data_IF_321878505937
#
_entry.id   IF_321878505937
#
_cell.length_a   1.000
_cell.length_b   1.000
_cell.length_c   1.000
_cell.angle_alpha   90.00
_cell.angle_beta   90.00
_cell.angle_gamma   90.00
#
_symmetry.space_group_name_H-M   'P 1'
#
loop_
_entity.id
_entity.type
_entity.pdbx_description
1 polymer ?
#
# COMPACT_ATOMS: atom_id res chain seq x y z
N UNK A 1 75.40 -58.97 -13.33
CA UNK A 1 74.48 -58.88 -12.61
C UNK A 1 73.55 -57.77 -12.10
N UNK A 2 72.31 -57.44 -12.53
CA UNK A 2 71.74 -56.16 -12.12
C UNK A 2 70.24 -56.99 -11.25
N UNK A 3 70.03 -56.07 -10.17
CA UNK A 3 69.30 -56.53 -9.09
C UNK A 3 68.33 -55.29 -9.21
N UNK A 4 67.07 -56.02 -10.01
CA UNK A 4 65.86 -55.10 -9.59
C UNK A 4 65.00 -55.27 -8.89
N UNK A 5 65.06 -53.74 -8.10
CA UNK A 5 64.03 -54.53 -6.52
C UNK A 5 62.92 -53.57 -6.98
N UNK A 6 61.14 -54.77 -6.49
CA UNK A 6 60.36 -54.45 -6.35
C UNK A 6 59.82 -53.20 -5.55
N UNK A 7 59.08 -52.17 -5.55
CA UNK A 7 58.35 -51.20 -5.05
C UNK A 7 57.25 -51.84 -4.44
N UNK A 8 56.69 -52.47 -3.85
CA UNK A 8 54.80 -52.55 -3.86
C UNK A 8 54.53 -51.47 -3.16
N UNK A 9 53.81 -50.62 -3.56
CA UNK A 9 52.79 -49.22 -2.95
C UNK A 9 51.49 -50.26 -2.68
N UNK A 10 51.36 -50.49 -1.63
CA UNK A 10 50.23 -49.97 -0.65
C UNK A 10 49.34 -49.24 -0.97
N UNK A 11 48.46 -49.23 -1.75
CA UNK A 11 46.99 -48.25 -1.49
C UNK A 11 46.26 -48.50 -1.06
N UNK A 12 45.80 -47.60 0.51
CA UNK A 12 44.98 -47.52 0.99
C UNK A 12 43.77 -47.12 0.85
N UNK A 13 42.65 -47.35 0.12
CA UNK A 13 41.36 -46.64 -0.10
C UNK A 13 41.11 -46.45 1.35
N UNK A 14 40.65 -45.65 1.60
CA UNK A 14 39.93 -44.41 2.65
C UNK A 14 38.17 -44.21 2.44
N UNK A 15 37.11 -45.58 2.78
CA UNK A 15 36.29 -44.93 2.35
C UNK A 15 36.08 -44.04 3.27
N UNK A 16 35.59 -42.78 2.84
CA UNK A 16 34.61 -41.69 3.31
C UNK A 16 33.43 -42.19 3.34
N UNK A 17 32.90 -42.36 4.00
CA UNK A 17 31.71 -43.07 4.43
C UNK A 17 30.78 -41.49 4.53
N UNK A 18 30.49 -41.13 3.13
CA UNK A 18 29.72 -39.48 3.69
C UNK A 18 28.20 -40.37 4.47
N UNK A 19 27.87 -40.17 5.26
CA UNK A 19 26.93 -39.92 6.03
C UNK A 19 25.84 -38.79 4.90
N UNK A 20 25.15 -39.47 3.86
CA UNK A 20 23.75 -38.46 2.90
C UNK A 20 22.93 -38.48 4.22
N UNK A 21 23.02 -37.35 4.76
CA UNK A 21 21.76 -36.60 5.70
C UNK A 21 20.66 -36.15 4.64
N UNK A 22 20.11 -37.26 3.73
CA UNK A 22 18.49 -36.66 3.11
C UNK A 22 18.34 -35.86 4.05
N UNK A 23 18.39 -34.39 3.55
CA UNK A 23 17.77 -33.36 3.61
C UNK A 23 16.00 -33.43 3.73
N UNK A 24 15.74 -33.93 4.94
CA UNK A 24 14.07 -34.32 4.84
C UNK A 24 13.23 -32.64 4.80
N UNK A 25 12.73 -32.05 4.05
CA UNK A 25 11.44 -31.09 3.98
C UNK A 25 11.59 -30.98 5.43
N UNK A 26 11.61 -29.79 6.44
CA UNK A 26 11.16 -29.95 7.85
C UNK A 26 9.45 -29.47 7.94
N UNK A 27 8.77 -29.21 7.15
CA UNK A 27 7.39 -29.50 6.44
C UNK A 27 6.77 -30.66 6.67
N UNK A 28 7.51 -31.84 6.33
CA UNK A 28 7.33 -33.11 6.45
C UNK A 28 7.47 -33.59 8.00
N UNK A 29 7.87 -32.93 8.55
CA UNK A 29 8.75 -34.02 10.51
C UNK A 29 8.06 -32.41 11.00
N UNK A 30 7.23 -31.18 11.33
CA UNK A 30 6.82 -30.29 11.82
C UNK A 30 5.87 -29.38 11.06
N UNK A 31 4.76 -29.01 11.71
CA UNK A 31 4.01 -27.94 11.69
C UNK A 31 3.33 -26.77 12.09
N UNK A 32 3.31 -25.27 12.50
CA UNK A 32 2.63 -24.80 13.08
C UNK A 32 1.09 -24.81 13.08
N UNK A 33 0.55 -25.08 14.47
CA UNK A 33 -0.83 -25.47 14.51
C UNK A 33 -1.33 -23.53 15.02
N UNK A 34 -2.11 -22.99 14.28
CA UNK A 34 -2.73 -21.66 15.05
C UNK A 34 -4.16 -21.52 16.00
N UNK A 35 -3.91 -21.54 17.27
CA UNK A 35 -5.47 -21.92 18.07
C UNK A 35 -6.63 -21.61 17.17
N UNK A 36 -7.60 -21.98 17.53
CA UNK A 36 -8.77 -22.05 16.81
C UNK A 36 -8.95 -22.33 15.21
N UNK A 37 -7.75 -22.79 14.15
CA UNK A 37 -7.59 -22.93 13.47
C UNK A 37 -7.71 -21.96 12.10
N UNK A 38 -7.51 -20.75 12.81
CA UNK A 38 -7.38 -19.40 12.10
C UNK A 38 -6.77 -18.98 10.64
N UNK A 39 -7.46 -18.35 9.55
CA UNK A 39 -6.34 -18.22 8.96
C UNK A 39 -6.53 -16.84 8.32
N UNK A 40 -7.18 -15.89 9.51
CA UNK A 40 -7.22 -14.74 9.62
C UNK A 40 -7.61 -14.09 11.08
N UNK A 41 -7.12 -13.14 11.74
CA UNK A 41 -7.39 -12.21 12.77
C UNK A 41 -7.43 -10.87 12.72
N UNK A 42 -8.04 -10.76 13.86
CA UNK A 42 -8.16 -8.96 14.23
C UNK A 42 -6.69 -8.54 14.62
N UNK A 43 -6.14 -7.50 14.12
CA UNK A 43 -5.12 -6.84 15.01
C UNK A 43 -5.14 -6.16 16.40
N UNK A 44 -6.55 -6.62 17.08
CA UNK A 44 -6.87 -6.50 18.33
C UNK A 44 -6.58 -7.91 19.17
N UNK A 45 -6.11 -9.01 18.34
CA UNK A 45 -6.03 -9.76 18.96
C UNK A 45 -4.36 -10.63 19.33
N UNK A 46 -4.30 -11.44 20.72
CA UNK A 46 -3.13 -11.93 20.88
C UNK A 46 -3.76 -13.43 20.06
N UNK A 47 -2.52 -13.95 19.37
CA UNK A 47 -2.88 -15.21 18.55
C UNK A 47 -1.72 -16.05 19.12
N UNK A 48 -2.39 -17.54 19.83
CA UNK A 48 -1.35 -18.28 20.10
C UNK A 48 -1.36 -19.65 19.52
N UNK A 49 -0.01 -19.88 19.08
CA UNK A 49 0.57 -21.38 17.91
C UNK A 49 0.84 -21.93 18.90
N UNK A 50 1.43 -23.24 18.66
CA UNK A 50 2.21 -24.60 19.06
C UNK A 50 3.02 -25.30 17.55
N UNK A 51 3.75 -25.75 18.07
CA UNK A 51 4.56 -26.76 17.37
C UNK A 51 4.17 -28.25 17.35
N UNK A 52 3.46 -28.97 16.21
CA UNK A 52 2.96 -30.29 16.27
C UNK A 52 3.77 -31.06 15.22
N UNK A 53 4.87 -32.41 15.90
CA UNK A 53 5.43 -32.73 15.13
C UNK A 53 4.53 -34.39 14.49
N UNK A 54 4.56 -34.39 13.16
CA UNK A 54 4.03 -35.34 12.37
C UNK A 54 4.58 -36.74 12.45
N UNK A 55 5.51 -36.70 13.07
CA UNK A 55 6.45 -38.18 13.22
C UNK A 55 6.65 -38.68 14.41
N UNK A 56 6.28 -37.80 15.16
CA UNK A 56 6.49 -38.34 16.97
C UNK A 56 7.98 -37.67 17.39
N UNK A 57 8.90 -36.98 16.52
CA UNK A 57 9.52 -36.50 16.91
C UNK A 57 9.77 -35.30 17.99
N UNK A 58 10.79 -35.65 18.88
CA UNK A 58 11.06 -34.96 19.93
C UNK A 58 11.23 -33.55 19.89
N UNK A 59 10.92 -32.60 20.43
CA UNK A 59 10.98 -31.16 20.50
C UNK A 59 11.73 -30.91 21.33
N UNK A 60 12.63 -30.20 21.50
CA UNK A 60 14.11 -29.95 22.61
C UNK A 60 13.94 -28.59 22.81
N UNK A 61 13.93 -27.40 21.74
CA UNK A 61 13.59 -26.04 21.84
C UNK A 61 12.89 -25.58 20.70
N UNK A 62 11.58 -24.33 21.07
CA UNK A 62 11.21 -23.53 20.01
C UNK A 62 11.37 -22.25 20.13
N UNK A 63 11.69 -21.24 19.12
CA UNK A 63 11.74 -20.04 19.42
C UNK A 63 10.78 -19.43 18.14
N UNK A 64 10.15 -18.43 18.12
CA UNK A 64 9.06 -18.25 17.39
C UNK A 64 8.98 -16.32 16.99
N UNK A 65 9.04 -16.52 15.63
CA UNK A 65 9.00 -14.95 14.96
C UNK A 65 7.75 -14.57 14.23
N UNK A 66 7.25 -13.13 13.91
CA UNK A 66 6.50 -12.96 13.23
C UNK A 66 6.89 -11.95 12.71
N UNK A 67 7.04 -12.07 10.72
CA UNK A 67 7.66 -10.46 10.14
C UNK A 67 9.41 -10.59 10.60
N UNK A 68 9.76 -11.52 11.16
CA UNK A 68 11.02 -11.40 12.32
C UNK A 68 11.18 -10.39 13.44
N UNK A 69 10.45 -10.24 13.92
CA UNK A 69 9.75 -9.69 14.97
C UNK A 69 9.58 -10.89 16.09
N UNK A 70 10.56 -11.14 17.56
CA UNK A 70 10.37 -12.05 18.45
C UNK A 70 8.94 -12.49 19.11
N UNK A 71 8.34 -13.29 19.14
CA UNK A 71 7.12 -13.77 19.68
C UNK A 71 7.67 -14.36 20.81
N UNK A 72 6.79 -14.15 21.68
CA UNK A 72 6.56 -14.42 23.33
C UNK A 72 6.63 -16.22 23.30
N UNK A 73 7.44 -17.37 24.20
CA UNK A 73 7.46 -18.47 24.25
C UNK A 73 7.29 -19.15 25.78
N UNK A 74 6.70 -20.14 25.90
CA UNK A 74 6.67 -20.60 27.25
C UNK A 74 7.09 -22.00 27.28
N UNK A 75 7.56 -22.63 28.74
CA UNK A 75 8.06 -23.90 28.30
C UNK A 75 7.41 -24.83 28.15
N UNK A 76 6.14 -24.68 27.42
CA UNK A 76 5.45 -26.03 26.94
C UNK A 76 5.50 -25.84 25.23
N UNK A 77 6.53 -24.81 24.49
CA UNK A 77 6.83 -24.50 23.66
C UNK A 77 5.82 -23.71 22.53
N UNK A 78 4.54 -23.32 23.49
CA UNK A 78 3.23 -22.63 22.81
C UNK A 78 3.75 -21.49 22.70
N UNK A 79 3.87 -20.54 21.28
CA UNK A 79 4.30 -18.99 20.85
C UNK A 79 3.01 -18.14 21.02
N UNK A 80 3.27 -17.06 21.59
CA UNK A 80 2.12 -16.01 21.28
C UNK A 80 2.31 -14.67 20.78
N UNK A 81 1.60 -14.22 20.17
CA UNK A 81 2.26 -12.46 19.49
C UNK A 81 0.74 -11.91 19.74
N UNK A 82 1.24 -10.41 19.92
CA UNK A 82 -0.25 -9.72 19.66
C UNK A 82 0.41 -8.75 18.91
N UNK A 83 -0.64 -8.68 18.00
CA UNK A 83 -1.01 -7.56 16.61
C UNK A 83 -1.38 -6.16 16.62
N UNK A 84 -1.96 -5.59 17.82
CA UNK A 84 -2.41 -4.48 18.23
C UNK A 84 -0.98 -3.34 17.49
N UNK A 85 -0.12 -3.88 17.14
CA UNK A 85 0.83 -2.88 17.16
C UNK A 85 1.86 -2.33 15.17
N UNK A 86 0.54 -3.69 15.18
CA UNK A 86 1.42 -4.33 13.35
C UNK A 86 0.29 -3.52 12.47
N UNK A 87 0.82 -3.59 10.93
CA UNK A 87 0.18 -2.89 9.84
C UNK A 87 -0.23 -4.35 9.50
N UNK A 88 -1.98 -4.08 9.27
CA UNK A 88 -2.78 -4.95 8.47
C UNK A 88 -1.96 -6.12 7.09
N UNK A 89 -2.46 -6.95 6.68
CA UNK A 89 -2.08 -7.78 5.67
C UNK A 89 -1.56 -9.29 6.55
N UNK A 90 -1.02 -9.41 5.42
CA UNK A 90 -0.25 -11.13 5.32
C UNK A 90 1.10 -10.67 6.23
N UNK A 91 1.07 -11.56 7.53
CA UNK A 91 2.10 -11.88 8.07
C UNK A 91 2.78 -13.45 8.49
N UNK A 92 3.98 -13.23 8.44
CA UNK A 92 4.38 -14.96 8.24
C UNK A 92 4.87 -15.09 9.76
N UNK A 93 4.83 -16.55 10.09
CA UNK A 93 4.92 -17.07 11.56
C UNK A 93 5.70 -17.57 11.43
N UNK A 94 7.05 -17.43 11.56
CA UNK A 94 8.56 -18.78 11.47
C UNK A 94 8.24 -18.97 12.94
N UNK A 95 8.65 -20.58 13.00
CA UNK A 95 9.59 -21.55 14.37
C UNK A 95 11.02 -22.11 13.66
N UNK A 96 11.61 -21.58 14.67
CA UNK A 96 12.98 -22.43 14.42
C UNK A 96 12.76 -22.96 15.85
N UNK A 97 13.26 -24.60 15.21
CA UNK A 97 13.09 -25.67 16.27
C UNK A 97 14.15 -27.09 16.42
N UNK A 98 14.67 -26.92 17.54
CA UNK A 98 15.72 -27.97 17.67
C UNK A 98 15.40 -29.40 18.29
N UNK A 99 15.37 -30.73 17.29
CA UNK A 99 15.24 -31.62 17.63
C UNK A 99 16.29 -32.75 16.87
N UNK A 100 17.20 -33.37 18.16
CA UNK A 100 17.88 -34.82 18.27
C UNK A 100 19.38 -33.76 17.52
N UNK A 101 19.47 -32.95 18.09
CA UNK A 101 20.13 -32.00 17.48
C UNK A 101 20.63 -31.52 16.24
N UNK A 102 19.56 -31.08 15.42
CA UNK A 102 19.23 -30.53 14.54
C UNK A 102 18.42 -29.72 14.74
N UNK A 103 18.50 -28.54 13.55
CA UNK A 103 17.87 -27.12 13.25
C UNK A 103 16.60 -27.28 12.20
N UNK A 104 15.56 -26.90 12.62
CA UNK A 104 14.62 -26.77 11.69
C UNK A 104 13.87 -25.93 11.37
N UNK A 105 13.37 -25.04 10.15
CA UNK A 105 12.45 -23.84 9.97
C UNK A 105 11.55 -24.04 9.12
N UNK A 106 10.45 -23.91 10.00
CA UNK A 106 9.20 -23.99 8.88
C UNK A 106 8.64 -22.08 9.13
N UNK A 107 7.17 -21.97 8.22
CA UNK A 107 6.25 -21.25 8.60
C UNK A 107 5.29 -21.16 8.21
N UNK A 108 4.57 -19.92 8.43
CA UNK A 108 2.98 -20.17 8.04
C UNK A 108 2.26 -19.12 8.20
N UNK A 109 1.36 -18.83 7.30
CA UNK A 109 1.02 -17.06 7.06
C UNK A 109 -0.52 -17.17 7.47
N UNK A 110 -0.36 -15.85 8.15
CA UNK A 110 -1.99 -15.73 8.75
C UNK A 110 -2.23 -14.30 8.02
N UNK A 111 -3.31 -14.10 7.88
CA UNK A 111 -4.05 -12.73 7.33
C UNK A 111 -4.64 -11.69 9.13
N UNK A 112 -4.02 -10.45 8.97
CA UNK A 112 -4.11 -9.64 10.52
C UNK A 112 -4.95 -8.80 9.50
N UNK A 113 -6.67 -8.35 10.24
CA UNK A 113 -7.72 -7.16 9.34
C UNK A 113 -7.96 -6.41 10.60
N UNK A 114 -8.39 -5.69 9.91
CA UNK A 114 -8.68 -4.83 10.94
C UNK A 114 -10.23 -4.82 12.25
N UNK A 115 -9.15 -4.11 13.18
CA UNK A 115 -10.49 -4.28 14.56
C UNK A 115 -11.69 -3.36 14.63
N UNK A 116 -11.24 -2.40 13.24
CA UNK A 116 -12.51 -1.30 13.24
C UNK A 116 -13.68 -1.66 12.04
N UNK A 117 -14.74 -2.06 12.50
CA UNK A 117 -15.70 -2.01 11.28
C UNK A 117 -15.95 -0.43 10.58
N UNK A 118 -15.80 -0.34 9.04
CA UNK A 118 -15.83 1.06 8.51
C UNK A 118 -16.80 2.09 8.82
N UNK A 119 -17.25 3.69 9.44
CA UNK A 119 -18.36 3.53 9.62
C UNK A 119 -18.75 4.36 8.00
N UNK A 120 -19.99 4.43 7.54
CA UNK A 120 -20.26 4.57 6.18
C UNK A 120 -21.25 5.78 6.35
N UNK A 121 -20.57 6.55 5.39
CA UNK A 121 -21.09 7.88 5.15
C UNK A 121 -21.91 8.30 4.28
N UNK A 122 -23.21 8.93 4.62
CA UNK A 122 -23.85 9.70 3.40
C UNK A 122 -23.44 11.27 3.20
N UNK A 123 -23.78 11.94 2.10
CA UNK A 123 -23.44 13.41 1.69
C UNK A 123 -24.47 13.91 1.30
N UNK A 124 -24.28 15.16 1.48
CA UNK A 124 -24.76 16.53 0.88
C UNK A 124 -23.93 17.15 0.03
N UNK A 125 -24.80 18.07 -1.14
CA UNK A 125 -23.80 18.53 -2.02
C UNK A 125 -24.06 20.03 -1.12
N UNK A 126 -22.66 20.82 -0.78
CA UNK A 126 -23.05 22.15 -0.55
C UNK A 126 -22.84 23.22 -1.24
N UNK A 127 -21.86 23.11 -2.45
CA UNK A 127 -21.80 24.15 -3.58
C UNK A 127 -21.71 23.18 -4.66
N UNK A 128 -21.88 23.86 -5.91
CA UNK A 128 -21.14 23.35 -7.64
C UNK A 128 -20.10 24.09 -7.98
N UNK A 129 -19.07 23.81 -8.56
CA UNK A 129 -18.46 24.63 -9.52
C UNK A 129 -18.29 24.03 -10.49
N UNK A 130 -18.08 25.33 -11.94
CA UNK A 130 -17.61 24.62 -12.73
C UNK A 130 -16.27 23.90 -12.74
N UNK A 131 -16.38 22.86 -13.79
CA UNK A 131 -14.58 22.10 -14.06
C UNK A 131 -14.47 21.73 -15.50
N UNK A 132 -13.46 21.70 -15.71
CA UNK A 132 -12.98 22.04 -17.09
C UNK A 132 -13.43 19.94 -17.87
N UNK A 133 -14.21 19.72 -18.37
CA UNK A 133 -14.85 18.55 -19.04
C UNK A 133 -13.86 17.58 -19.97
N UNK A 134 -13.17 18.23 -20.14
CA UNK A 134 -11.59 17.76 -21.02
C UNK A 134 -10.64 17.11 -20.40
N UNK A 135 -10.58 17.59 -18.69
CA UNK A 135 -9.72 17.32 -17.62
C UNK A 135 -10.30 15.79 -17.09
N UNK A 136 -8.91 14.87 -17.65
CA UNK A 136 -8.88 13.21 -17.15
C UNK A 136 -8.50 13.61 -15.64
N UNK A 137 -8.82 13.77 -14.94
CA UNK A 137 -8.31 14.15 -13.51
C UNK A 137 -8.10 12.82 -12.58
N UNK A 138 -6.26 13.35 -12.14
CA UNK A 138 -5.61 12.33 -11.95
C UNK A 138 -5.21 12.11 -10.09
N UNK A 139 -5.09 13.96 -9.83
CA UNK A 139 -4.63 14.18 -8.72
C UNK A 139 -5.45 15.47 -8.43
N UNK A 140 -5.83 16.24 -7.28
CA UNK A 140 -6.18 17.55 -7.36
C UNK A 140 -6.09 17.49 -5.59
N UNK A 141 -5.09 19.02 -5.33
CA UNK A 141 -4.57 19.99 -4.48
C UNK A 141 -5.18 21.17 -4.09
N UNK A 142 -5.84 21.80 -2.75
CA UNK A 142 -5.63 23.04 -2.72
C UNK A 142 -3.84 23.62 -2.05
N UNK A 143 -4.00 24.87 -2.59
CA UNK A 143 -2.43 25.86 -2.17
C UNK A 143 -3.68 26.66 -1.69
N UNK A 144 -4.07 27.21 -0.43
CA UNK A 144 -4.78 28.32 -0.21
C UNK A 144 -6.72 28.60 -1.11
N UNK A 145 -6.90 29.65 -2.25
CA UNK A 145 -7.48 29.40 -2.79
C UNK A 145 -7.19 28.54 -4.36
N UNK A 146 -5.83 28.53 -4.22
CA UNK A 146 -5.91 27.96 -5.92
C UNK A 146 -5.86 26.19 -5.80
N UNK A 147 -6.52 25.92 -7.04
CA UNK A 147 -6.69 24.25 -6.47
C UNK A 147 -5.57 23.45 -8.04
N UNK A 148 -4.44 23.32 -7.68
CA UNK A 148 -3.66 22.21 -8.57
C UNK A 148 -4.80 21.33 -9.07
N UNK A 149 -3.96 20.43 -10.37
CA UNK A 149 -4.70 19.41 -10.82
C UNK A 149 -3.73 19.03 -11.81
N UNK A 150 -3.78 17.29 -11.48
CA UNK A 150 -3.16 16.87 -12.78
C UNK A 150 -3.93 15.76 -13.74
N UNK A 151 -3.74 15.63 -14.95
CA UNK A 151 -4.49 15.12 -15.65
C UNK A 151 -3.76 14.34 -16.84
N UNK A 152 -4.50 12.87 -16.96
CA UNK A 152 -4.08 12.03 -17.06
C UNK A 152 -4.64 12.21 -18.93
N UNK A 153 -3.79 10.78 -19.71
CA UNK A 153 -4.05 10.28 -21.27
C UNK A 153 -2.53 10.74 -21.69
N UNK A 154 -2.49 10.04 -22.29
CA UNK A 154 -1.05 10.13 -23.43
C UNK A 154 -1.43 11.20 -24.64
N UNK A 155 -0.54 11.95 -24.76
CA UNK A 155 -0.34 12.58 -26.08
C UNK A 155 -1.74 13.71 -25.10
N UNK A 156 -2.09 14.20 -23.91
CA UNK A 156 -3.15 15.10 -23.20
C UNK A 156 -2.83 15.14 -21.76
N UNK A 157 -2.08 14.81 -21.47
CA UNK A 157 -1.33 14.95 -20.06
C UNK A 157 -0.98 16.41 -19.67
N UNK A 158 -1.34 17.01 -18.26
CA UNK A 158 -1.19 18.34 -18.04
C UNK A 158 -1.03 18.20 -16.30
N UNK A 159 -0.73 19.56 -16.35
CA UNK A 159 -0.45 19.53 -15.24
C UNK A 159 -1.28 21.54 -15.16
N UNK A 160 -1.90 21.54 -14.46
CA UNK A 160 -2.84 22.80 -14.53
C UNK A 160 -3.25 23.29 -12.64
N UNK A 161 -3.15 24.67 -13.15
CA UNK A 161 -3.51 26.15 -12.18
C UNK A 161 -4.91 26.46 -12.46
N UNK A 162 -5.91 25.98 -11.51
CA UNK A 162 -7.41 26.46 -11.78
C UNK A 162 -7.94 27.36 -10.65
N UNK A 163 -8.93 28.20 -11.16
CA UNK A 163 -9.82 29.28 -9.90
C UNK A 163 -10.85 27.96 -9.96
N UNK A 164 -10.81 27.59 -8.93
CA UNK A 164 -11.95 26.61 -8.71
C UNK A 164 -13.21 26.92 -9.01
N UNK A 165 -13.34 28.68 -8.34
CA UNK A 165 -14.82 28.84 -8.18
C UNK A 165 -15.17 29.44 -10.00
N UNK A 166 -14.81 29.25 -10.73
CA UNK A 166 -14.84 29.95 -12.19
C UNK A 166 -14.58 28.79 -13.01
N UNK A 167 -13.15 27.85 -12.45
CA UNK A 167 -13.25 26.58 -13.72
C UNK A 167 -12.58 26.94 -14.51
N UNK A 168 -11.86 27.97 -14.40
CA UNK A 168 -10.96 28.68 -15.49
C UNK A 168 -9.28 28.14 -14.96
N UNK A 169 -8.72 27.44 -16.21
CA UNK A 169 -7.60 27.15 -15.84
C UNK A 169 -6.71 28.53 -16.66
N UNK A 170 -5.71 28.51 -15.06
CA UNK A 170 -4.90 30.02 -15.28
C UNK A 170 -3.62 29.47 -16.05
N UNK A 171 -3.07 28.70 -15.88
CA UNK A 171 -2.28 28.08 -15.89
C UNK A 171 -1.60 26.71 -16.67
N UNK A 172 -1.28 26.02 -18.12
CA UNK A 172 -1.43 24.36 -18.24
C UNK A 172 -0.15 24.58 -18.34
N UNK A 173 0.41 23.25 -18.01
CA UNK A 173 1.84 22.99 -18.30
C UNK A 173 1.43 21.35 -18.83
N UNK A 174 1.52 20.63 -20.21
CA UNK A 174 1.43 19.85 -21.22
C UNK A 174 2.90 19.34 -21.26
N UNK A 175 2.71 17.95 -20.47
CA UNK A 175 3.17 16.73 -20.58
C UNK A 175 3.76 16.43 -22.08
N UNK A 176 5.42 15.96 -22.34
CA UNK A 176 5.89 15.16 -23.09
C UNK A 176 4.43 14.30 -23.47
N UNK A 177 4.32 13.95 -25.27
CA UNK A 177 3.37 12.77 -25.34
C UNK A 177 3.53 11.31 -24.77
N UNK A 178 4.34 10.95 -24.54
CA UNK A 178 5.06 9.82 -23.93
C UNK A 178 4.47 9.27 -22.47
N UNK A 179 4.08 10.30 -21.81
CA UNK A 179 3.86 10.43 -20.12
C UNK A 179 2.21 10.55 -19.95
N UNK A 180 2.05 9.50 -19.10
CA UNK A 180 0.49 9.41 -18.60
C UNK A 180 0.59 10.15 -17.04
N UNK A 181 0.18 11.25 -16.92
CA UNK A 181 0.50 12.38 -15.42
C UNK A 181 -0.58 11.26 -15.16
N UNK A 182 -0.08 11.10 -13.22
CA UNK A 182 -1.22 10.50 -12.10
C UNK A 182 -1.01 11.27 -11.25
N UNK A 183 -1.33 10.77 -9.91
CA UNK A 183 -1.58 11.83 -8.69
C UNK A 183 -0.43 12.90 -8.55
N UNK A 184 -0.71 14.18 -7.98
CA UNK A 184 -0.28 15.02 -7.72
C UNK A 184 0.31 15.67 -6.02
N UNK A 185 1.05 15.92 -5.49
CA UNK A 185 0.70 16.34 -3.95
C UNK A 185 1.46 17.75 -3.87
N UNK A 186 1.76 18.71 -3.12
CA UNK A 186 2.86 20.06 -2.87
C UNK A 186 3.09 19.70 -1.29
N UNK A 187 4.19 19.98 -1.30
CA UNK A 187 5.07 19.53 0.02
C UNK A 187 5.95 21.03 -0.16
N UNK A 188 5.64 22.36 0.63
CA UNK A 188 6.66 23.27 1.09
C UNK A 188 6.59 23.90 -0.35
N UNK A 189 7.21 24.40 -1.39
CA UNK A 189 7.42 25.28 -2.42
C UNK A 189 7.53 24.08 -3.71
N UNK A 190 7.34 22.93 -3.67
CA UNK A 190 7.63 22.08 -4.64
C UNK A 190 5.96 21.16 -5.13
N UNK A 191 5.88 21.31 -6.21
CA UNK A 191 4.78 20.26 -6.77
C UNK A 191 5.53 18.47 -7.56
N UNK A 192 4.62 17.87 -6.93
CA UNK A 192 5.47 16.43 -7.35
C UNK A 192 4.04 16.03 -7.87
N UNK A 193 4.63 15.45 -9.05
CA UNK A 193 3.42 14.65 -10.03
C UNK A 193 3.86 13.17 -10.28
N UNK A 194 3.13 12.42 -10.23
CA UNK A 194 3.21 10.96 -10.80
C UNK A 194 2.94 10.58 -12.80
N UNK A 195 3.72 10.25 -13.04
CA UNK A 195 3.52 9.11 -14.13
C UNK A 195 3.37 7.42 -13.94
N UNK A 196 2.01 7.07 -14.54
CA UNK A 196 1.73 5.53 -14.42
C UNK A 196 2.76 4.92 -14.51
N UNK A 197 3.28 4.59 -15.87
CA UNK A 197 4.08 3.33 -16.30
C UNK A 197 5.51 3.75 -16.12
N UNK A 198 5.99 4.86 -16.26
CA UNK A 198 7.23 5.03 -16.61
C UNK A 198 8.13 5.01 -15.32
N UNK A 199 7.61 4.79 -14.13
CA UNK A 199 8.63 4.36 -12.54
C UNK A 199 8.98 5.50 -12.25
N UNK A 200 8.72 7.24 -12.71
CA UNK A 200 9.51 8.63 -12.30
C UNK A 200 7.75 9.20 -12.28
N UNK A 201 8.51 10.46 -11.20
CA UNK A 201 7.44 11.39 -11.41
C UNK A 201 8.90 12.55 -11.32
N UNK A 202 7.72 13.69 -11.51
CA UNK A 202 8.19 14.93 -11.80
C UNK A 202 7.86 16.08 -10.79
N UNK A 203 8.96 17.35 -10.93
CA UNK A 203 9.43 17.85 -9.10
C UNK A 203 9.12 19.31 -10.08
N UNK A 204 8.00 20.12 -9.54
CA UNK A 204 8.32 21.44 -10.02
C UNK A 204 8.33 22.64 -9.34
N UNK A 205 8.62 23.51 -9.06
CA UNK A 205 8.84 24.86 -7.98
C UNK A 205 7.33 25.45 -8.73
N UNK A 206 6.81 25.44 -7.16
CA UNK A 206 5.11 25.72 -7.06
C UNK A 206 4.80 27.28 -7.70
N UNK A 207 5.57 28.11 -7.75
CA UNK A 207 5.22 29.05 -8.48
C UNK A 207 5.48 29.48 -9.80
N UNK A 208 6.58 28.71 -10.38
CA UNK A 208 6.86 29.04 -11.61
C UNK A 208 6.27 28.02 -12.23
N UNK A 209 5.77 26.92 -11.62
CA UNK A 209 5.42 25.29 -12.56
C UNK A 209 6.53 25.29 -13.75
N UNK A 210 7.97 25.71 -13.36
CA UNK A 210 8.63 24.80 -13.81
C UNK A 210 8.88 23.66 -13.63
N UNK A 211 9.72 22.88 -14.32
CA UNK A 211 10.07 21.68 -14.13
C UNK A 211 11.62 22.01 -13.34
N UNK A 212 11.78 21.27 -12.29
CA UNK A 212 13.08 21.49 -11.94
C UNK A 212 13.80 20.26 -11.63
N UNK A 213 13.30 18.70 -11.53
CA UNK A 213 13.60 17.54 -11.49
C UNK A 213 12.78 16.64 -11.80
N UNK A 214 13.43 15.46 -11.72
CA UNK A 214 12.61 14.46 -11.42
C UNK A 214 13.17 13.24 -10.31
N UNK A 215 12.23 12.21 -10.38
CA UNK A 215 12.18 11.29 -9.48
C UNK A 215 11.94 9.91 -9.75
N UNK A 216 12.61 8.77 -9.57
CA UNK A 216 11.93 7.78 -9.56
C UNK A 216 11.86 6.73 -7.98
N UNK A 217 10.41 5.59 -8.87
CA UNK A 217 9.68 4.84 -7.57
C UNK A 217 10.35 3.31 -7.78
N UNK A 218 10.65 2.62 -7.18
CA UNK A 218 11.86 1.43 -8.05
C UNK A 218 10.63 0.18 -7.48
N UNK A 219 10.00 -0.08 -5.89
CA UNK A 219 9.63 -1.17 -5.63
C UNK A 219 8.06 -1.33 -6.22
N UNK A 220 7.31 -0.26 -6.26
CA UNK A 220 6.30 -0.33 -7.37
C UNK A 220 6.23 -0.29 -8.32
N UNK A 221 5.05 -0.86 -9.30
CA UNK A 221 5.71 -0.65 -10.65
C UNK A 221 4.81 0.58 -11.46
N UNK A 222 3.64 1.25 -10.58
CA UNK A 222 2.94 2.24 -11.03
C UNK A 222 3.29 3.38 -10.31
N UNK A 223 2.67 4.49 -10.77
CA UNK A 223 2.75 5.87 -9.79
C UNK A 223 0.79 5.66 -9.95
N UNK A 224 -0.12 6.72 -9.47
CA UNK A 224 -1.64 6.79 -9.47
C UNK A 224 -1.88 7.49 -8.42
N UNK A 225 -2.25 7.98 -7.31
CA UNK A 225 -2.55 8.94 -6.24
C UNK A 225 -1.25 9.30 -5.20
N UNK A 226 -1.24 10.31 -5.11
CA UNK A 226 -0.24 10.91 -3.71
C UNK A 226 -0.31 11.94 -2.94
N UNK A 227 -0.55 11.88 -2.13
CA UNK A 227 -0.71 13.01 -1.21
C UNK A 227 0.65 12.99 0.24
N UNK A 228 0.30 13.94 0.90
CA UNK A 228 1.61 13.66 2.37
C UNK A 228 0.90 14.69 3.49
N UNK A 229 1.77 14.13 4.44
CA UNK A 229 1.32 15.08 5.87
C UNK A 229 1.87 15.80 6.21
N UNK A 230 2.98 16.86 5.27
CA UNK A 230 3.85 17.48 5.69
C UNK A 230 5.26 17.08 5.38
N UNK A 231 5.39 15.69 6.42
CA UNK A 231 6.66 15.22 6.16
C UNK A 231 6.99 14.67 5.31
N UNK A 232 6.21 13.56 5.21
CA UNK A 232 6.25 12.14 4.68
C UNK A 232 5.07 12.14 3.12
N UNK A 233 5.31 11.74 1.89
CA UNK A 233 4.61 11.31 0.77
C UNK A 233 4.38 10.03 0.85
N UNK A 234 2.66 10.16 0.38
CA UNK A 234 2.06 8.84 -0.25
C UNK A 234 1.66 8.65 -1.22
N UNK A 235 1.87 6.90 -1.68
CA UNK A 235 1.77 6.91 -3.04
C UNK A 235 0.95 5.79 -3.02
N UNK A 236 0.02 5.26 -4.10
CA UNK A 236 -0.66 4.15 -4.65
C UNK A 236 -0.18 3.98 -5.77
N UNK A 237 -0.64 2.73 -6.02
CA UNK A 237 -0.09 1.85 -6.81
C UNK A 237 -1.07 1.05 -8.15
N UNK A 238 -2.29 1.36 -7.15
CA UNK A 238 -3.40 0.75 -8.13
C UNK A 238 -3.58 -0.79 -7.56
N UNK A 239 -2.52 -1.23 -6.44
CA UNK A 239 -3.18 -2.43 -5.82
C UNK A 239 -3.89 -2.27 -4.35
N UNK A 240 -3.60 -2.99 -3.32
CA UNK A 240 -4.02 -2.49 -2.13
C UNK A 240 -3.21 -1.73 -1.54
N UNK A 241 -2.01 -1.15 -1.78
CA UNK A 241 -0.76 -0.71 -1.13
C UNK A 241 -0.79 1.14 -1.09
N UNK A 242 -0.34 1.41 -0.20
CA UNK A 242 -0.07 2.83 -0.26
C UNK A 242 1.53 2.66 0.95
N UNK A 243 2.37 3.34 -0.65
CA UNK A 243 3.45 3.56 -0.44
C UNK A 243 4.19 4.91 1.11
N UNK A 244 4.98 4.70 1.67
CA UNK A 244 5.44 6.23 2.44
C UNK A 244 6.67 6.39 1.59
N UNK A 245 6.80 7.24 1.03
CA UNK A 245 8.53 7.74 0.52
C UNK A 245 8.93 8.66 1.54
N UNK A 246 10.08 9.11 1.34
CA UNK A 246 11.22 9.60 1.93
C UNK A 246 11.28 10.99 1.32
N UNK A 247 10.94 11.65 2.48
CA UNK A 247 10.09 13.41 1.91
C UNK A 247 11.84 14.16 0.78
N UNK A 248 12.89 13.69 1.28
CA UNK A 248 14.14 14.01 0.94
C UNK A 248 14.70 13.01 -0.57
N UNK A 249 14.97 12.38 -0.59
CA UNK A 249 14.87 11.26 -1.40
C UNK A 249 13.80 10.55 -2.49
N UNK A 250 12.89 10.58 -1.65
CA UNK A 250 11.54 9.92 -2.71
C UNK A 250 11.58 8.96 -3.26
N UNK A 251 12.02 8.39 -2.10
CA UNK A 251 12.48 6.94 -2.41
C UNK A 251 11.48 6.23 -1.96
N UNK A 252 10.68 5.08 -2.00
CA UNK A 252 9.64 3.97 -1.35
C UNK A 252 9.98 3.29 -0.20
N UNK A 253 10.01 3.84 0.91
CA UNK A 253 10.55 3.32 2.11
C UNK A 253 9.93 1.52 2.89
N UNK A 254 8.72 2.46 3.06
CA UNK A 254 7.63 0.83 3.33
C UNK A 254 6.33 1.25 2.39
N UNK A 255 5.52 0.53 3.06
CA UNK A 255 3.63 0.40 2.23
C UNK A 255 2.74 0.25 4.08
N UNK A 256 1.64 0.56 3.73
CA UNK A 256 0.36 0.07 4.98
C UNK A 256 0.03 -0.69 3.45
N UNK A 257 -1.02 -1.69 3.72
CA UNK A 257 -2.07 -2.34 3.23
C UNK A 257 -3.39 -2.65 3.69
N UNK A 258 -4.77 -1.86 2.81
CA UNK A 258 -6.05 -1.14 3.16
C UNK A 258 -6.87 -2.37 3.00
N UNK A 259 -7.04 -2.70 4.99
CA UNK A 259 -8.23 -3.83 4.83
C UNK A 259 -9.29 -3.14 6.11
N UNK A 260 -10.28 -3.43 5.90
CA UNK A 260 -11.77 -3.64 6.76
C UNK A 260 -11.46 -4.44 7.54
N UNK A 261 -12.30 -4.49 8.25
CA UNK A 261 -12.72 -6.21 9.37
C UNK A 261 -13.03 -7.44 8.81
N UNK A 262 -13.57 -7.50 7.75
CA UNK A 262 -13.41 -8.37 6.63
C UNK A 262 -12.56 -8.41 5.38
N UNK A 263 -12.37 -7.99 5.17
CA UNK A 263 -11.57 -8.03 3.32
C UNK A 263 -10.36 -7.03 2.89
N UNK A 264 -9.81 -6.88 2.56
CA UNK A 264 -8.68 -6.78 1.43
C UNK A 264 -9.11 -5.57 0.55
N UNK A 265 -8.79 -4.06 0.59
CA UNK A 265 -9.60 -3.22 -0.46
C UNK A 265 -8.08 -3.21 -1.64
N UNK A 266 -8.35 -3.63 -2.93
CA UNK A 266 -7.49 -3.05 -4.02
C UNK A 266 -8.13 -1.76 -4.28
N UNK A 267 -7.42 -1.64 -6.27
CA UNK A 267 -7.60 -0.51 -7.12
C UNK A 267 -7.60 0.99 -6.32
N UNK A 268 -6.73 0.56 -5.01
CA UNK A 268 -6.37 2.17 -4.66
C UNK A 268 -5.71 3.06 -5.55
N UNK A 269 -7.01 4.25 -5.60
CA UNK A 269 -6.21 5.33 -6.87
C UNK A 269 -6.03 6.38 -6.04
N UNK A 270 -6.60 7.54 -6.51
CA UNK A 270 -6.23 8.85 -5.72
C UNK A 270 -6.22 9.31 -4.66
N UNK A 271 -5.58 10.10 -4.35
CA UNK A 271 -5.25 10.16 -2.37
C UNK A 271 -4.97 11.64 -1.84
N UNK A 272 -5.75 11.89 -0.74
CA UNK A 272 -5.56 13.00 -0.29
C UNK A 272 -5.67 13.14 0.98
N UNK A 273 -4.66 13.72 1.90
CA UNK A 273 -4.79 14.28 3.50
C UNK A 273 -5.75 14.84 4.01
N UNK A 274 -6.22 14.81 4.99
CA UNK A 274 -7.27 14.90 5.08
C UNK A 274 -7.11 14.85 6.78
N UNK A 275 -7.17 15.72 8.05
CA UNK A 275 -6.58 16.14 9.38
C UNK A 275 -6.28 14.52 10.11
N UNK A 276 -5.22 13.94 9.34
CA UNK A 276 -4.54 12.88 10.28
C UNK A 276 -5.34 11.73 9.39
N UNK A 277 -5.84 11.50 8.56
CA UNK A 277 -5.77 10.48 7.69
C UNK A 277 -5.69 10.34 6.08
N UNK A 278 -5.47 9.09 5.46
CA UNK A 278 -5.59 9.28 4.19
C UNK A 278 -6.81 9.16 3.74
N UNK A 279 -7.72 9.55 2.83
CA UNK A 279 -8.92 9.90 2.01
C UNK A 279 -8.37 8.99 0.41
N UNK A 280 -9.15 8.23 0.11
CA UNK A 280 -8.71 7.40 -1.52
C UNK A 280 -9.80 6.76 -2.07
N UNK A 281 -10.01 7.76 -2.97
CA UNK A 281 -10.88 7.48 -4.48
C UNK A 281 -10.50 5.73 -4.29
N UNK A 282 -11.33 4.72 -4.85
CA UNK A 282 -11.38 3.38 -4.76
C UNK A 282 -11.88 3.22 -6.43
N UNK A 283 -10.92 2.60 -7.33
CA UNK A 283 -11.20 2.65 -9.05
C UNK A 283 -12.48 2.12 -9.31
N UNK A 284 -13.23 2.29 -10.24
CA UNK A 284 -14.35 1.80 -10.74
C UNK A 284 -15.41 2.00 -9.31
N UNK A 285 -14.94 2.21 -8.27
CA UNK A 285 -15.98 2.32 -6.69
C UNK A 285 -16.80 3.80 -6.98
N UNK A 286 -17.89 4.36 -6.57
CA UNK A 286 -18.74 5.67 -6.49
C UNK A 286 -18.13 5.83 -5.13
N UNK A 287 -16.93 6.06 -4.25
CA UNK A 287 -16.97 5.68 -2.84
C UNK A 287 -14.95 6.63 -2.85
N UNK A 288 -15.36 7.02 -1.21
CA UNK A 288 -13.93 7.17 -1.11
C UNK A 288 -13.67 6.54 0.19
N UNK A 289 -12.41 5.45 0.39
CA UNK A 289 -12.03 5.04 1.97
C UNK A 289 -11.92 6.25 2.58
N UNK A 290 -11.42 5.91 3.93
CA UNK A 290 -10.81 6.88 5.07
C UNK A 290 -10.10 5.89 5.65
N UNK A 291 -8.84 6.36 5.82
CA UNK A 291 -7.77 5.22 5.88
C UNK A 291 -6.84 5.70 7.33
N UNK A 292 -6.80 5.03 7.92
CA UNK A 292 -5.50 4.76 9.42
C UNK A 292 -4.18 4.88 8.27
N UNK A 293 -3.24 6.00 8.33
CA UNK A 293 -1.90 5.74 8.08
C UNK A 293 -0.66 5.25 8.59
N UNK A 294 -1.05 5.09 9.75
CA UNK A 294 -0.47 3.91 10.50
C UNK A 294 -0.25 2.51 10.12
N UNK A 295 -1.30 2.11 10.11
CA UNK A 295 -1.88 0.29 9.87
C UNK A 295 -2.34 0.20 8.73
N UNK A 296 -3.01 0.89 7.78
CA UNK A 296 -3.68 0.88 6.95
C UNK A 296 -5.43 0.38 7.03
N UNK A 297 -6.08 0.57 8.17
CA UNK A 297 -7.57 0.32 8.73
C UNK A 297 -8.35 1.11 8.07
N UNK A 298 -9.35 0.42 6.96
CA UNK A 298 -10.39 1.86 6.54
C UNK A 298 -11.01 1.61 7.59
N UNK A 299 -10.95 2.87 8.30
CA UNK A 299 -12.41 3.52 9.83
C UNK A 299 -13.68 4.03 8.89
N UNK A 300 -13.51 4.16 7.27
CA UNK A 300 -14.89 5.03 6.77
C UNK A 300 -15.12 4.32 5.69
N UNK A 301 -16.06 4.99 5.14
CA UNK A 301 -15.86 4.39 3.67
C UNK A 301 -17.67 5.75 3.25
N UNK A 302 -17.27 7.21 2.24
CA UNK A 302 -17.92 7.84 1.76
C UNK A 302 -18.35 7.52 1.06
N UNK A 303 -19.95 7.17 0.33
CA UNK A 303 -20.57 6.91 -0.31
C UNK A 303 -21.65 7.85 -1.29
N UNK A 304 -20.88 8.20 -2.51
CA UNK A 304 -21.11 8.79 -3.26
C UNK A 304 -21.48 8.39 -4.58
N UNK A 305 -22.78 7.38 -4.32
CA UNK A 305 -23.49 6.71 -5.11
C UNK A 305 -24.25 7.76 -5.73
N UNK A 306 -24.73 8.20 -7.10
CA UNK A 306 -25.08 9.18 -7.56
C UNK A 306 -25.07 10.30 -7.88
N UNK A 307 -23.66 10.87 -7.40
CA UNK A 307 -22.86 11.86 -8.19
C UNK A 307 -22.32 12.15 -9.53
N UNK A 308 -22.18 10.62 -10.07
CA UNK A 308 -21.89 10.94 -11.53
C UNK A 308 -22.90 11.30 -12.12
N UNK A 309 -24.84 11.07 -11.77
CA UNK A 309 -25.59 11.54 -12.32
C UNK A 309 -25.71 13.38 -12.64
N UNK A 310 -24.83 13.86 -11.65
CA UNK A 310 -25.14 15.16 -11.35
C UNK A 310 -24.51 15.86 -12.13
N UNK A 311 -23.85 15.21 -13.13
CA UNK A 311 -22.54 16.03 -14.16
C UNK A 311 -23.25 15.57 -15.67
N UNK A 312 -22.62 16.47 -16.88
CA UNK A 312 -23.22 16.77 -18.05
C UNK A 312 -22.95 15.36 -18.65
N UNK A 313 -23.63 14.13 -19.29
CA UNK A 313 -23.69 13.05 -19.61
C UNK A 313 -23.06 13.19 -21.11
N UNK A 314 -22.03 12.27 -21.59
CA UNK A 314 -21.32 12.53 -23.11
C UNK A 314 -20.67 11.26 -22.42
N UNK A 315 -19.69 10.72 -24.13
CA UNK A 315 -19.28 9.36 -24.21
C UNK A 315 -18.16 9.68 -23.69
N UNK A 316 -17.33 10.25 -23.02
CA UNK A 316 -15.86 10.23 -22.53
C UNK A 316 -16.19 10.61 -20.89
N UNK A 317 -17.44 10.43 -20.66
CA UNK A 317 -17.54 10.53 -18.72
C UNK A 317 -16.84 9.63 -18.31
N UNK A 318 -16.14 8.99 -17.22
CA UNK A 318 -15.92 8.15 -16.55
C UNK A 318 -16.08 8.48 -15.37
N UNK A 319 -14.93 7.88 -14.46
CA UNK A 319 -15.21 7.69 -13.42
C UNK A 319 -14.85 8.61 -12.20
N UNK A 320 -15.67 8.63 -11.04
CA UNK A 320 -14.97 9.93 -9.84
C UNK A 320 -13.15 9.14 -9.84
N UNK A 321 -12.49 10.31 -9.55
CA UNK A 321 -11.24 10.55 -9.27
C UNK A 321 -11.28 11.77 -9.19
N UNK A 322 -10.80 12.12 -7.64
CA UNK A 322 -10.02 13.49 -7.60
C UNK A 322 -10.80 13.69 -6.05
N UNK A 323 -9.62 14.07 -5.35
CA UNK A 323 -10.23 14.66 -3.57
C UNK A 323 -9.52 15.66 -3.62
N UNK A 324 -9.78 16.74 -2.95
CA UNK A 324 -8.70 17.92 -2.36
C UNK A 324 -9.94 18.50 -1.03
N UNK A 325 -8.92 19.01 -0.24
CA UNK A 325 -9.69 19.45 1.19
C UNK A 325 -8.96 20.89 1.79
N UNK A 326 -9.77 21.89 2.00
CA UNK A 326 -9.31 22.90 2.89
C UNK A 326 -9.20 22.92 4.08
N UNK A 327 -9.32 21.59 4.83
CA UNK A 327 -9.21 21.68 6.02
C UNK A 327 -10.49 21.76 6.73
N UNK A 328 -11.60 21.97 6.54
CA UNK A 328 -12.61 22.10 6.97
C UNK A 328 -13.35 20.93 7.49
N UNK A 329 -13.84 20.77 8.57
CA UNK A 329 -14.58 19.61 9.34
C UNK A 329 -15.66 18.57 8.39
N UNK A 330 -15.46 17.53 7.87
CA UNK A 330 -16.49 16.76 7.26
C UNK A 330 -16.60 17.19 6.09
N UNK A 331 -15.81 18.51 5.28
CA UNK A 331 -15.66 18.70 4.06
C UNK A 331 -14.96 18.13 3.06
N UNK A 332 -14.91 18.09 1.77
CA UNK A 332 -14.66 17.83 0.63
C UNK A 332 -14.81 18.20 -0.71
N UNK A 333 -13.74 18.51 -1.16
CA UNK A 333 -14.50 18.67 -2.84
C UNK A 333 -13.50 17.19 -3.53
N UNK A 334 -15.13 17.10 -4.48
CA UNK A 334 -14.29 15.99 -5.55
C UNK A 334 -15.01 16.48 -6.79
N UNK A 335 -14.01 15.77 -7.51
CA UNK A 335 -14.24 15.36 -8.85
C UNK A 335 -14.42 14.29 -9.52
N UNK A 336 -14.28 13.82 -11.04
CA UNK A 336 -14.32 12.61 -11.73
C UNK A 336 -13.67 13.01 -13.19
N UNK A 337 -13.29 11.84 -13.98
CA UNK A 337 -12.49 11.88 -14.79
C UNK A 337 -13.85 12.62 -16.30
N UNK A 338 -13.15 13.22 -16.92
CA UNK A 338 -14.28 14.09 -17.83
C UNK A 338 -15.46 14.67 -16.97
N UNK A 339 -14.89 14.81 -16.02
CA UNK A 339 -17.00 16.00 -15.54
C UNK A 339 -16.29 17.23 -15.41
N UNK A 340 -17.89 17.71 -15.75
CA UNK A 340 -17.64 19.14 -16.22
C UNK A 340 -18.25 20.52 -14.35
N UNK A 341 -18.17 19.54 -13.40
CA UNK A 341 -18.52 19.99 -12.11
C UNK A 341 -17.52 19.27 -11.05
N UNK A 342 -16.99 20.33 -10.04
CA UNK A 342 -16.42 20.04 -9.00
C UNK A 342 -17.14 20.31 -8.01
N UNK A 343 -18.01 19.37 -7.06
CA UNK A 343 -18.53 19.23 -6.04
C UNK A 343 -17.83 19.70 -4.55
N UNK A 344 -18.68 20.68 -3.85
CA UNK A 344 -18.01 21.08 -2.55
C UNK A 344 -19.36 19.97 -1.72
N UNK A 345 -18.67 18.96 -0.83
CA UNK A 345 -19.55 18.04 0.06
C UNK A 345 -19.46 17.88 0.96
N UNK A 346 -20.42 17.97 1.88
CA UNK A 346 -20.61 17.74 3.64
C UNK A 346 -20.76 16.12 3.29
N UNK A 347 -20.04 15.38 4.28
CA UNK A 347 -20.12 13.83 4.25
C UNK A 347 -20.98 13.61 6.04
N UNK A 348 -21.68 12.76 6.22
CA UNK A 348 -22.10 12.89 7.89
C UNK A 348 -22.28 11.30 8.18
N UNK A 349 -22.04 10.57 9.11
CA UNK A 349 -22.84 9.33 9.63
C UNK A 349 -23.99 9.15 9.08
N UNK A 350 -24.03 8.07 8.33
CA UNK A 350 -25.48 6.86 8.08
C UNK A 350 -26.50 6.56 9.34
N UNK A 351 -27.41 7.34 9.24
CA UNK A 351 -28.12 6.32 10.34
C UNK A 351 -28.96 5.32 10.00
#
# INVERSE_FOLDING_TARGET
MKYTTYFATLLIVIFCSSCDTKNQDPNSLFSIEIQGNKKAVSNADTVTFTIKSKKGNAIDAVTYSVNGEKALANEAFQGSFNFSNTTLGDKVISAEIESGGNKYRISKSITVLSSVKPIVYDYKILETYPHAIDAYTQGLEFVGDVLYESTGQYRASSLRKTDYKTGRVEKNISLDGQYFAEGLTIVKNKLFQLTWRENMGFIYDLETLEKTGTFAYNKSKQGWGLCNDGTSLYKSDGTSKIWKLNSETLAEESYIEMYTNTSKIDNVNELEWVNGAIYANIYLKPAIAIINPSNGAVKGVINLKGLKKKVTQHNKLDVLNGIASKGEPNIIYVTGKNWDKLFKIEFFEKK
#
